data_IF_655299399164
#
_entry.id   IF_655299399164
#
_cell.length_a   1.000
_cell.length_b   1.000
_cell.length_c   1.000
_cell.angle_alpha   90.00
_cell.angle_beta   90.00
_cell.angle_gamma   90.00
#
_symmetry.space_group_name_H-M   'P 1'
#
loop_
_entity.id
_entity.type
_entity.pdbx_description
1 polymer ?
#
# COMPACT_ATOMS: atom_id res chain seq x y z
N UNK A 1 58.47 31.12 34.22
CA UNK A 1 57.58 29.93 34.71
C UNK A 1 57.18 29.75 33.16
N UNK A 2 57.74 29.42 31.80
CA UNK A 2 57.25 29.35 30.46
C UNK A 2 56.01 28.24 29.98
N UNK A 3 55.16 29.13 29.64
CA UNK A 3 53.70 28.10 29.80
C UNK A 3 53.61 27.76 27.95
N UNK A 4 54.07 26.11 28.24
CA UNK A 4 54.40 25.82 26.96
C UNK A 4 52.87 25.19 26.41
N UNK A 5 52.11 25.96 24.80
CA UNK A 5 50.99 25.62 24.06
C UNK A 5 51.67 24.73 23.40
N UNK A 6 51.01 23.02 24.12
CA UNK A 6 51.04 22.26 22.95
C UNK A 6 49.93 22.04 21.91
N UNK A 7 49.99 22.71 20.36
CA UNK A 7 48.76 22.75 19.51
C UNK A 7 48.85 21.13 18.96
N UNK A 8 47.89 20.26 19.69
CA UNK A 8 47.84 19.13 18.88
C UNK A 8 46.92 19.44 17.65
N UNK A 9 47.64 19.38 16.90
CA UNK A 9 47.10 19.07 15.34
C UNK A 9 46.09 18.13 15.18
N UNK A 10 44.85 17.76 15.15
CA UNK A 10 44.02 16.77 15.20
C UNK A 10 43.98 16.64 13.55
N UNK A 11 44.29 15.08 13.06
CA UNK A 11 44.43 15.12 11.68
C UNK A 11 43.23 15.72 11.17
N UNK A 12 42.57 16.46 10.24
CA UNK A 12 41.19 16.19 9.87
C UNK A 12 41.50 15.15 8.78
N UNK A 13 40.66 13.87 8.90
CA UNK A 13 41.07 12.74 8.11
C UNK A 13 40.02 13.88 7.09
N UNK A 14 40.20 13.80 5.52
CA UNK A 14 39.69 14.10 4.19
C UNK A 14 39.09 12.43 3.92
N UNK A 15 37.84 12.72 4.40
CA UNK A 15 36.49 11.80 3.96
C UNK A 15 36.10 12.90 2.42
N UNK A 16 37.63 11.82 1.85
CA UNK A 16 36.76 12.12 0.22
C UNK A 16 35.90 11.57 0.06
N UNK A 17 34.30 11.81 -0.29
CA UNK A 17 32.89 11.80 -0.54
C UNK A 17 33.68 10.44 -1.86
N UNK A 18 32.61 8.88 -1.26
CA UNK A 18 33.11 7.94 -2.74
C UNK A 18 32.02 8.51 -3.51
N UNK A 19 32.79 8.46 -4.68
CA UNK A 19 31.79 9.01 -5.60
C UNK A 19 30.72 8.64 -5.80
N UNK A 20 29.50 9.16 -6.33
CA UNK A 20 28.05 9.21 -6.49
C UNK A 20 27.92 8.11 -7.29
N UNK A 21 27.08 7.17 -7.01
CA UNK A 21 26.44 6.19 -8.09
C UNK A 21 25.20 6.60 -8.80
N UNK A 22 25.48 6.43 -10.68
CA UNK A 22 24.91 7.17 -11.26
C UNK A 22 23.40 6.35 -10.84
N UNK A 23 22.57 6.99 -11.50
CA UNK A 23 21.44 6.01 -11.49
C UNK A 23 20.82 6.82 -12.51
N UNK A 24 20.14 5.93 -13.95
CA UNK A 24 19.75 6.75 -15.00
C UNK A 24 18.17 5.99 -14.93
N UNK A 25 17.02 6.47 -15.21
CA UNK A 25 15.90 6.26 -15.01
C UNK A 25 15.39 6.48 -16.89
N UNK A 26 14.44 5.12 -16.88
CA UNK A 26 13.56 5.67 -18.70
C UNK A 26 12.89 4.61 -18.78
N UNK A 27 11.60 5.05 -18.88
CA UNK A 27 10.54 4.54 -19.49
C UNK A 27 10.78 3.27 -20.77
N UNK A 28 11.78 2.63 -20.95
CA UNK A 28 12.04 2.04 -22.35
C UNK A 28 13.13 0.80 -21.72
N UNK A 29 13.97 0.85 -19.91
CA UNK A 29 14.19 -0.11 -19.33
C UNK A 29 13.16 -0.76 -19.13
N UNK A 30 13.58 -1.92 -18.63
CA UNK A 30 12.53 -3.07 -17.70
C UNK A 30 12.22 -2.82 -16.71
N UNK A 31 13.03 -2.63 -15.60
CA UNK A 31 12.70 -2.28 -14.69
C UNK A 31 11.99 -1.05 -14.32
N UNK A 32 12.66 -0.01 -15.64
CA UNK A 32 12.75 1.97 -15.01
C UNK A 32 14.13 2.18 -14.81
N UNK A 33 15.01 1.59 -14.68
CA UNK A 33 15.68 1.91 -13.56
C UNK A 33 17.79 1.28 -14.65
N UNK A 34 19.00 2.01 -14.35
CA UNK A 34 20.08 1.57 -14.60
C UNK A 34 20.50 2.05 -13.97
N UNK A 35 21.18 1.41 -12.77
CA UNK A 35 21.46 -0.32 -12.28
C UNK A 35 19.68 -0.33 -11.78
N UNK A 36 20.00 -1.72 -12.33
CA UNK A 36 18.24 -2.01 -11.57
C UNK A 36 18.20 -2.75 -10.29
N UNK A 37 20.07 -2.88 -9.70
CA UNK A 37 19.41 -3.43 -8.72
C UNK A 37 20.97 -2.54 -8.04
N UNK A 38 20.93 -2.09 -6.61
CA UNK A 38 21.55 -1.30 -6.08
C UNK A 38 22.41 -1.77 -4.84
N UNK A 39 23.53 -1.99 -4.61
CA UNK A 39 23.93 -2.13 -3.29
C UNK A 39 24.74 -1.39 -2.40
N UNK A 40 24.29 -1.43 -0.81
CA UNK A 40 24.42 -0.47 0.10
C UNK A 40 24.88 -1.48 1.26
N UNK A 41 25.71 -0.63 2.00
CA UNK A 41 26.19 -1.33 3.63
C UNK A 41 25.18 -0.68 5.09
N UNK A 42 25.50 -1.49 5.89
CA UNK A 42 24.66 -1.27 7.33
C UNK A 42 25.64 -0.09 8.31
N UNK A 43 24.65 1.76 8.05
CA UNK A 43 25.96 2.54 9.12
C UNK A 43 26.52 3.02 7.58
N UNK A 44 26.92 3.29 6.56
CA UNK A 44 27.36 3.82 5.36
C UNK A 44 26.12 4.88 4.75
N UNK A 45 26.66 5.83 4.26
CA UNK A 45 26.45 6.98 3.71
C UNK A 45 26.41 6.02 2.08
N UNK A 46 24.99 6.02 1.54
CA UNK A 46 24.85 5.60 -0.06
C UNK A 46 24.91 6.49 -0.54
N UNK A 47 26.10 7.92 -1.78
CA UNK A 47 25.46 8.62 -2.09
C UNK A 47 24.78 8.18 -3.90
N UNK A 48 23.80 8.58 -3.77
CA UNK A 48 23.24 8.63 -5.21
C UNK A 48 22.76 9.82 -6.50
N UNK A 49 23.58 9.86 -7.38
CA UNK A 49 22.79 10.45 -7.92
C UNK A 49 21.65 10.10 -9.61
N UNK A 50 21.07 10.75 -9.96
CA UNK A 50 19.89 10.74 -10.63
C UNK A 50 19.88 11.37 -11.92
N UNK A 51 19.88 10.83 -13.26
CA UNK A 51 19.20 11.46 -14.32
C UNK A 51 18.28 10.76 -14.87
N UNK A 52 17.34 11.54 -15.74
CA UNK A 52 16.38 10.69 -16.79
C UNK A 52 16.86 11.16 -18.12
N UNK A 53 16.23 10.01 -18.96
CA UNK A 53 16.87 10.13 -20.10
C UNK A 53 15.23 9.77 -21.01
N UNK A 54 14.94 10.48 -20.16
CA UNK A 54 12.91 10.42 -21.23
C UNK A 54 12.59 11.52 -20.36
N UNK A 55 11.31 11.15 -19.69
CA UNK A 55 10.52 12.10 -18.85
C UNK A 55 10.70 12.17 -18.08
N UNK A 56 9.75 13.49 -16.81
CA UNK A 56 10.39 13.48 -15.70
C UNK A 56 10.19 12.13 -15.07
N UNK A 57 10.40 11.42 -14.00
CA UNK A 57 10.15 10.40 -13.10
C UNK A 57 10.63 10.88 -11.41
N UNK A 58 10.69 10.01 -10.67
CA UNK A 58 10.68 10.10 -8.90
C UNK A 58 11.29 9.19 -8.58
N UNK A 59 11.75 9.48 -7.39
CA UNK A 59 12.54 7.99 -6.72
C UNK A 59 12.22 7.62 -5.42
N UNK A 60 11.82 6.86 -4.96
CA UNK A 60 11.03 6.63 -3.57
C UNK A 60 11.59 5.46 -3.02
N UNK A 61 11.74 5.15 -1.38
CA UNK A 61 12.11 3.80 -1.10
C UNK A 61 10.96 3.21 -0.16
N UNK A 62 10.28 2.06 -0.74
CA UNK A 62 9.23 1.50 -0.13
C UNK A 62 9.84 1.14 1.86
N UNK A 63 8.52 1.68 2.39
CA UNK A 63 8.31 1.06 3.71
C UNK A 63 9.44 1.99 4.47
N UNK A 64 10.08 2.97 4.06
CA UNK A 64 10.68 4.34 4.59
C UNK A 64 10.37 5.69 4.36
N UNK A 65 10.71 6.45 5.57
CA UNK A 65 10.43 7.69 5.99
C UNK A 65 11.15 8.63 5.37
N UNK A 66 11.21 8.17 3.59
CA UNK A 66 12.02 8.97 2.65
C UNK A 66 11.07 10.07 2.06
N UNK A 67 11.22 11.27 1.90
CA UNK A 67 11.20 12.52 1.02
C UNK A 67 11.54 11.51 -0.38
N UNK A 68 10.48 11.71 -1.17
CA UNK A 68 10.71 11.13 -2.51
C UNK A 68 11.23 12.50 -3.54
N UNK A 69 12.22 12.12 -4.60
CA UNK A 69 13.06 12.88 -4.91
C UNK A 69 12.71 12.76 -6.72
N UNK A 70 12.31 14.41 -6.75
CA UNK A 70 11.70 13.99 -8.66
C UNK A 70 13.53 14.48 -9.33
N UNK A 71 13.02 13.68 -10.36
CA UNK A 71 14.19 13.09 -11.43
C UNK A 71 13.72 13.61 -12.78
N UNK A 72 14.77 15.04 -13.22
CA UNK A 72 14.71 15.56 -14.47
C UNK A 72 15.45 15.24 -15.56
N UNK A 73 14.87 15.44 -16.81
CA UNK A 73 15.28 14.95 -18.10
C UNK A 73 16.68 15.48 -18.23
N UNK A 74 18.12 14.85 -18.37
CA UNK A 74 19.07 16.02 -18.41
C UNK A 74 19.82 16.57 -17.80
N UNK A 75 19.20 16.93 -16.26
CA UNK A 75 19.70 16.96 -15.20
C UNK A 75 20.01 16.08 -14.19
N UNK A 76 21.31 16.83 -13.27
CA UNK A 76 21.53 15.52 -12.49
C UNK A 76 20.39 16.03 -10.87
N UNK A 77 20.34 15.36 -10.20
CA UNK A 77 19.26 15.21 -8.94
C UNK A 77 20.09 14.46 -7.56
N UNK A 78 20.99 14.89 -6.86
CA UNK A 78 21.52 13.88 -5.61
C UNK A 78 20.89 13.95 -4.32
N UNK A 79 21.01 12.55 -3.93
CA UNK A 79 20.62 12.30 -2.83
C UNK A 79 21.29 11.47 -1.95
N UNK A 80 21.29 11.38 -0.65
CA UNK A 80 22.09 10.35 0.32
C UNK A 80 21.26 9.74 1.26
N UNK A 81 21.71 8.27 1.04
CA UNK A 81 20.66 7.31 1.65
C UNK A 81 21.62 6.64 3.11
N UNK A 82 20.69 6.39 4.10
CA UNK A 82 21.15 5.93 5.04
C UNK A 82 20.48 4.82 5.26
N UNK A 83 20.99 3.39 6.15
CA UNK A 83 20.22 2.67 6.48
C UNK A 83 20.79 1.58 7.72
N UNK A 84 19.49 1.62 8.52
CA UNK A 84 20.39 1.22 9.97
C UNK A 84 19.89 -0.46 10.19
N UNK A 85 19.55 -1.03 9.37
CA UNK A 85 19.68 -3.08 9.29
C UNK A 85 19.74 -3.27 7.70
N UNK A 86 19.66 -4.30 7.79
CA UNK A 86 19.87 -5.05 6.57
C UNK A 86 18.96 -5.76 5.64
N UNK A 87 19.36 -5.58 4.48
CA UNK A 87 17.87 -6.58 4.32
C UNK A 87 17.58 -6.43 2.44
N UNK A 88 16.33 -6.22 1.45
CA UNK A 88 16.09 -5.82 0.41
C UNK A 88 15.27 -4.75 0.84
N UNK A 89 15.29 -3.79 -0.02
CA UNK A 89 14.08 -2.73 -0.28
C UNK A 89 13.66 -2.79 -1.77
N UNK A 90 12.63 -2.14 -1.85
CA UNK A 90 12.12 -1.91 -3.06
C UNK A 90 12.17 -0.55 -3.40
N UNK A 91 13.24 0.00 -4.44
CA UNK A 91 13.10 1.92 -4.53
C UNK A 91 11.82 1.51 -6.24
N UNK A 92 11.25 2.83 -6.27
CA UNK A 92 9.87 2.95 -7.04
C UNK A 92 9.56 3.82 -7.33
N UNK A 93 9.13 4.07 -8.69
CA UNK A 93 8.84 5.34 -9.32
C UNK A 93 7.80 6.10 -8.80
N UNK A 94 7.61 7.65 -8.14
CA UNK A 94 6.80 8.02 -7.39
C UNK A 94 6.02 9.22 -8.83
N UNK A 95 6.60 9.23 -9.78
CA UNK A 95 5.79 10.15 -10.92
C UNK A 95 5.00 9.46 -11.87
N UNK A 96 4.25 9.41 -11.83
CA UNK A 96 3.58 9.07 -13.15
C UNK A 96 4.35 9.70 -14.35
N UNK A 97 5.20 8.72 -15.16
CA UNK A 97 5.80 8.69 -15.97
C UNK A 97 5.34 8.11 -17.11
N UNK A 98 4.28 7.29 -17.32
CA UNK A 98 4.07 6.57 -18.79
C UNK A 98 2.90 5.12 -18.15
N UNK A 99 2.58 4.41 -19.27
CA UNK A 99 2.04 3.27 -18.89
C UNK A 99 2.34 1.93 -18.05
N UNK A 100 3.44 1.34 -17.65
CA UNK A 100 4.14 0.70 -17.43
C UNK A 100 4.73 1.56 -15.83
N UNK A 101 4.00 2.74 -15.31
CA UNK A 101 4.48 3.64 -13.91
C UNK A 101 4.98 2.71 -12.78
N UNK A 102 3.84 1.75 -12.44
CA UNK A 102 3.17 1.09 -11.29
C UNK A 102 4.74 -0.25 -11.84
N UNK A 103 5.31 -0.34 -12.70
CA UNK A 103 5.89 -1.49 -13.05
C UNK A 103 7.70 -0.93 -12.55
N UNK A 104 7.56 0.32 -13.01
CA UNK A 104 9.16 0.81 -12.45
C UNK A 104 9.60 0.63 -11.23
N UNK A 105 10.13 -0.27 -10.83
CA UNK A 105 10.68 -0.74 -9.46
C UNK A 105 12.10 -1.27 -9.59
N UNK A 106 12.83 -1.24 -8.64
CA UNK A 106 14.44 -1.19 -8.45
C UNK A 106 14.52 -2.14 -7.14
N UNK A 107 15.62 -2.74 -6.59
CA UNK A 107 16.25 -3.55 -5.64
C UNK A 107 17.27 -3.09 -5.49
N UNK A 108 17.37 -2.59 -3.84
CA UNK A 108 18.60 -2.03 -2.77
C UNK A 108 18.96 -2.95 -1.81
N UNK A 109 19.97 -3.86 -2.23
CA UNK A 109 20.58 -5.11 -1.27
C UNK A 109 21.24 -3.90 -0.21
N UNK A 110 20.94 -4.42 1.02
CA UNK A 110 22.02 -3.57 1.83
C UNK A 110 22.73 -4.64 2.82
N UNK A 111 23.70 -4.28 2.87
CA UNK A 111 24.50 -5.63 3.86
C UNK A 111 24.68 -7.09 3.33
N UNK A 112 25.17 -7.94 3.92
CA UNK A 112 25.12 -8.94 3.37
C UNK A 112 23.80 -9.87 3.47
N UNK A 113 23.26 -10.14 2.42
CA UNK A 113 22.20 -10.86 1.69
C UNK A 113 22.24 -12.32 2.02
N UNK A 114 22.56 -12.66 3.61
CA UNK A 114 21.76 -13.37 3.98
C UNK A 114 20.49 -13.74 4.13
N UNK A 115 19.95 -14.73 3.56
CA UNK A 115 18.48 -14.58 2.90
C UNK A 115 17.43 -14.38 4.10
N UNK A 116 16.73 -12.95 3.92
CA UNK A 116 16.24 -12.31 4.71
C UNK A 116 14.90 -12.83 5.59
N UNK A 117 15.48 -13.26 7.00
CA UNK A 117 14.41 -14.21 7.70
C UNK A 117 13.28 -13.66 7.67
N UNK A 118 12.45 -14.78 7.29
CA UNK A 118 10.72 -14.35 7.15
C UNK A 118 10.72 -13.65 8.06
N UNK A 119 9.28 -12.51 7.52
CA UNK A 119 9.22 -11.26 8.51
C UNK A 119 8.51 -12.32 10.12
N UNK A 120 8.65 -11.77 11.07
CA UNK A 120 8.92 -12.65 12.47
C UNK A 120 7.20 -13.63 12.09
N UNK A 121 6.27 -12.48 12.01
CA UNK A 121 5.28 -12.95 12.02
C UNK A 121 4.72 -13.22 10.02
N UNK A 122 3.44 -14.66 10.29
CA UNK A 122 3.78 -14.89 8.59
C UNK A 122 2.06 -13.85 8.32
N UNK A 123 1.74 -13.07 7.09
CA UNK A 123 0.79 -12.61 6.62
C UNK A 123 -0.32 -13.29 7.18
N UNK A 124 -1.40 -12.32 7.78
CA UNK A 124 -2.71 -12.34 8.32
C UNK A 124 -3.33 -13.41 7.52
N UNK A 125 -3.90 -13.13 6.43
CA UNK A 125 -4.11 -14.06 5.29
C UNK A 125 -3.58 -15.59 5.04
N UNK A 126 -2.64 -15.80 5.05
CA UNK A 126 -1.88 -16.87 5.23
C UNK A 126 -2.25 -17.49 6.69
N UNK A 127 -2.09 -17.12 7.59
CA UNK A 127 -2.63 -17.19 8.87
C UNK A 127 -4.14 -17.83 9.22
N UNK A 128 -4.56 -17.25 8.61
CA UNK A 128 -6.34 -17.45 8.37
C UNK A 128 -6.31 -18.48 7.25
N UNK A 129 -5.64 -18.86 6.33
CA UNK A 129 -5.77 -19.85 5.17
C UNK A 129 -7.05 -19.11 4.35
N UNK A 130 -7.16 -18.03 4.32
CA UNK A 130 -7.62 -17.34 2.95
C UNK A 130 -7.37 -17.30 1.63
N UNK A 131 -8.38 -17.38 1.05
CA UNK A 131 -7.85 -17.60 -0.38
C UNK A 131 -8.35 -16.38 -0.91
N UNK A 132 -7.39 -15.52 -1.63
CA UNK A 132 -7.71 -14.24 -1.75
C UNK A 132 -8.74 -13.63 -2.91
N UNK A 133 -8.19 -14.96 -3.54
CA UNK A 133 -8.52 -14.74 -5.26
C UNK A 133 -10.28 -15.75 -5.25
N UNK A 134 -10.61 -16.56 -4.68
CA UNK A 134 -12.06 -16.62 -4.61
C UNK A 134 -12.85 -15.14 -4.24
N UNK A 135 -14.31 -15.48 -5.15
CA UNK A 135 -15.28 -14.87 -4.91
C UNK A 135 -15.72 -14.74 -3.32
N UNK A 136 -15.63 -13.19 -2.75
CA UNK A 136 -16.32 -13.10 -1.48
C UNK A 136 -17.20 -12.53 -1.29
N UNK A 137 -18.97 -12.57 -2.33
CA UNK A 137 -19.71 -11.81 -2.26
C UNK A 137 -21.00 -12.06 -1.16
N UNK A 138 -21.20 -10.36 -0.67
CA UNK A 138 -22.43 -10.36 -0.05
C UNK A 138 -23.41 -10.96 -0.24
N UNK A 139 -24.20 -12.25 0.44
CA UNK A 139 -25.45 -12.86 -0.04
C UNK A 139 -26.76 -11.23 0.27
N UNK A 140 -26.41 -10.04 1.23
CA UNK A 140 -27.53 -9.46 1.50
C UNK A 140 -26.97 -7.93 1.10
N UNK A 141 -27.40 -6.92 0.33
CA UNK A 141 -26.67 -5.49 0.41
C UNK A 141 -27.55 -4.38 0.61
N UNK A 142 -27.20 -3.45 1.11
CA UNK A 142 -27.66 -2.14 2.10
C UNK A 142 -28.80 -1.57 0.60
N UNK A 143 -29.92 -1.17 0.78
CA UNK A 143 -30.67 -0.39 0.02
C UNK A 143 -29.92 1.23 -0.11
N UNK A 144 -29.72 1.75 1.20
CA UNK A 144 -28.90 2.75 1.00
C UNK A 144 -27.45 2.85 1.73
N UNK A 145 -26.64 3.66 1.27
CA UNK A 145 -25.35 3.43 2.31
C UNK A 145 -25.49 3.60 3.43
N UNK A 146 -24.92 2.98 4.69
CA UNK A 146 -25.00 2.82 5.99
C UNK A 146 -24.33 3.85 6.57
N UNK A 147 -25.23 4.45 7.84
CA UNK A 147 -24.44 5.49 8.41
C UNK A 147 -23.46 5.06 9.76
N UNK A 148 -22.40 5.19 9.82
CA UNK A 148 -21.63 4.65 11.46
C UNK A 148 -22.05 5.84 12.34
N UNK A 149 -22.55 7.28 11.81
CA UNK A 149 -22.62 8.25 12.87
C UNK A 149 -24.34 7.35 13.87
N UNK A 150 -25.18 6.79 13.24
CA UNK A 150 -26.31 6.11 13.07
C UNK A 150 -26.14 5.12 14.11
N UNK A 151 -25.44 3.87 14.27
CA UNK A 151 -25.18 2.75 14.29
C UNK A 151 -23.84 3.86 15.10
N UNK A 152 -23.09 4.28 15.87
CA UNK A 152 -22.82 5.16 16.86
C UNK A 152 -23.80 5.34 18.03
N UNK A 153 -25.01 5.82 17.39
CA UNK A 153 -25.89 6.28 18.20
C UNK A 153 -26.75 4.64 19.30
N UNK A 154 -26.82 3.65 18.17
CA UNK A 154 -27.63 2.38 18.71
C UNK A 154 -26.39 1.44 19.99
N UNK A 155 -25.27 1.23 19.10
CA UNK A 155 -23.79 1.54 20.03
C UNK A 155 -23.71 1.81 21.55
N UNK A 156 -23.83 2.85 21.52
CA UNK A 156 -23.89 4.26 23.03
C UNK A 156 -25.16 3.77 23.61
N UNK A 157 -26.11 3.13 23.26
CA UNK A 157 -27.14 2.66 24.71
C UNK A 157 -27.26 1.35 24.57
N UNK A 158 -26.92 -0.18 23.97
CA UNK A 158 -26.67 -0.94 23.89
C UNK A 158 -25.43 -1.87 24.70
N UNK A 159 -26.01 -2.78 25.11
CA UNK A 159 -25.02 -4.08 25.41
C UNK A 159 -24.53 -4.92 24.60
N UNK A 160 -23.54 -5.72 25.00
CA UNK A 160 -23.24 -7.02 23.90
C UNK A 160 -22.80 -7.05 22.90
N UNK A 161 -21.73 -5.49 22.43
CA UNK A 161 -21.06 -5.05 21.77
C UNK A 161 -19.37 -5.41 21.36
N UNK A 162 -18.90 -5.64 22.64
CA UNK A 162 -17.90 -5.39 23.19
C UNK A 162 -16.69 -6.68 22.34
N UNK A 163 -17.12 -7.60 21.81
CA UNK A 163 -16.32 -8.73 20.89
C UNK A 163 -15.87 -8.19 19.73
N UNK A 164 -17.29 -7.49 19.60
CA UNK A 164 -17.61 -6.73 17.80
C UNK A 164 -16.42 -5.39 17.69
N UNK A 165 -16.52 -5.21 18.76
CA UNK A 165 -15.64 -3.65 18.70
C UNK A 165 -14.19 -4.13 18.64
N UNK A 166 -13.47 -4.88 19.06
CA UNK A 166 -12.12 -5.17 18.93
C UNK A 166 -11.20 -5.34 17.66
N UNK A 167 -10.84 -5.11 17.32
CA UNK A 167 -9.23 -5.09 16.59
C UNK A 167 -9.57 -6.04 15.65
N UNK A 168 -9.28 -7.44 16.55
CA UNK A 168 -9.05 -8.86 15.44
C UNK A 168 -10.54 -9.03 15.09
N UNK A 169 -11.64 -8.98 15.76
CA UNK A 169 -13.01 -9.67 15.71
C UNK A 169 -12.96 -8.73 14.11
N UNK A 170 -12.87 -7.41 13.78
CA UNK A 170 -12.97 -6.47 12.47
C UNK A 170 -12.18 -6.56 11.63
N UNK A 171 -10.85 -7.08 11.99
CA UNK A 171 -9.55 -7.80 11.08
C UNK A 171 -9.91 -8.70 10.15
N UNK A 172 -10.93 -10.08 10.93
CA UNK A 172 -10.67 -11.15 10.26
C UNK A 172 -12.70 -11.55 9.89
N UNK A 173 -13.62 -10.76 10.21
CA UNK A 173 -14.95 -11.17 9.90
C UNK A 173 -15.24 -9.95 8.75
N UNK A 174 -16.33 -10.40 7.78
CA UNK A 174 -16.08 -9.62 7.16
C UNK A 174 -17.67 -8.46 7.27
N UNK A 175 -18.07 -7.04 7.08
CA UNK A 175 -19.40 -6.45 7.20
C UNK A 175 -20.70 -7.34 7.05
N UNK A 176 -20.82 -8.59 6.35
CA UNK A 176 -21.70 -9.01 6.18
C UNK A 176 -21.81 -10.10 6.99
N UNK A 177 -20.59 -10.55 8.07
CA UNK A 177 -20.61 -11.58 8.63
C UNK A 177 -21.42 -11.19 10.02
N UNK A 178 -21.15 -9.89 9.88
CA UNK A 178 -21.55 -8.89 11.68
C UNK A 178 -22.72 -8.66 11.31
N UNK A 179 -23.47 -7.84 9.89
CA UNK A 179 -24.59 -7.88 10.05
C UNK A 179 -26.21 -9.32 9.85
N UNK A 180 -24.99 -10.29 9.68
CA UNK A 180 -25.80 -11.92 9.93
C UNK A 180 -25.68 -11.78 11.34
N UNK A 181 -24.03 -12.41 12.25
CA UNK A 181 -24.74 -12.13 13.16
C UNK A 181 -25.48 -11.31 14.24
N UNK A 182 -26.43 -10.49 13.56
CA UNK A 182 -27.25 -8.81 14.11
C UNK A 182 -28.89 -9.97 14.07
N UNK A 183 -28.95 -11.11 13.40
CA UNK A 183 -29.87 -11.66 13.13
C UNK A 183 -31.35 -11.31 13.55
N UNK A 184 -30.74 -12.52 15.07
CA UNK A 184 -31.32 -12.44 16.20
C UNK A 184 -31.39 -11.37 17.15
N UNK A 185 -31.27 -9.80 16.89
CA UNK A 185 -31.21 -8.82 17.40
C UNK A 185 -32.62 -8.13 17.08
N UNK A 186 -33.18 -7.36 17.98
CA UNK A 186 -34.25 -6.24 17.96
C UNK A 186 -34.14 -5.41 17.08
N UNK A 187 -33.43 -5.17 15.93
CA UNK A 187 -32.71 -4.20 15.23
C UNK A 187 -33.42 -4.28 14.11
N UNK A 188 -33.52 -3.21 13.33
CA UNK A 188 -34.27 -3.57 11.83
C UNK A 188 -32.67 -3.68 10.93
N UNK A 189 -32.64 -4.29 9.49
CA UNK A 189 -31.97 -4.17 8.33
C UNK A 189 -31.32 -2.67 8.17
N UNK A 190 -31.56 -1.85 8.46
CA UNK A 190 -31.38 -0.76 8.23
C UNK A 190 -30.15 -0.30 9.74
N UNK A 191 -30.80 -0.33 10.93
CA UNK A 191 -30.28 -0.52 11.96
C UNK A 191 -28.63 -1.49 11.95
N UNK A 192 -29.17 -2.67 11.52
CA UNK A 192 -28.01 -3.89 11.60
C UNK A 192 -26.95 -3.09 10.72
N UNK A 193 -26.49 -2.82 9.80
CA UNK A 193 -26.17 -1.84 8.57
C UNK A 193 -25.47 -0.42 8.87
N UNK A 194 -26.14 -0.32 9.78
CA UNK A 194 -25.70 1.28 10.42
C UNK A 194 -24.40 0.95 12.13
N UNK A 195 -24.91 -0.09 12.71
CA UNK A 195 -24.18 -1.06 13.44
C UNK A 195 -22.94 -1.05 13.05
N UNK A 196 -22.70 -1.87 11.54
CA UNK A 196 -21.48 -2.52 11.29
C UNK A 196 -20.90 -1.44 10.69
N UNK A 197 -21.29 0.05 9.95
CA UNK A 197 -20.80 0.44 9.92
C UNK A 197 -19.93 1.63 11.24
N UNK A 198 -20.76 1.46 12.16
CA UNK A 198 -20.06 1.81 13.44
C UNK A 198 -18.58 1.39 13.78
N UNK A 199 -19.26 -0.44 13.78
CA UNK A 199 -17.76 -0.89 13.82
C UNK A 199 -16.50 -0.58 13.15
N UNK A 200 -16.91 -0.45 11.90
CA UNK A 200 -16.21 -0.51 10.93
C UNK A 200 -15.48 0.99 11.29
N UNK A 201 -16.16 2.28 11.76
CA UNK A 201 -15.58 3.46 12.00
C UNK A 201 -14.62 3.42 13.16
N UNK A 202 -14.84 2.83 14.15
CA UNK A 202 -14.47 2.64 15.20
C UNK A 202 -12.81 2.06 14.94
N UNK A 203 -12.62 1.52 14.24
CA UNK A 203 -11.24 0.91 14.16
C UNK A 203 -10.51 2.24 12.81
N UNK A 204 -10.72 3.15 12.51
CA UNK A 204 -9.94 4.06 12.05
C UNK A 204 -10.40 5.51 12.68
N UNK A 205 -9.78 6.74 12.14
CA UNK A 205 -9.25 8.01 12.67
C UNK A 205 -9.61 8.53 11.46
N UNK A 206 -9.80 10.15 11.81
CA UNK A 206 -9.92 10.75 10.43
C UNK A 206 -8.45 11.18 10.07
N UNK A 207 -7.32 11.39 10.89
CA UNK A 207 -6.02 11.34 10.25
C UNK A 207 -5.78 9.58 9.60
N UNK A 208 -6.22 8.86 10.21
CA UNK A 208 -5.88 7.70 8.84
C UNK A 208 -6.83 7.40 7.83
N UNK A 209 -8.04 8.10 7.78
CA UNK A 209 -8.59 7.98 6.52
C UNK A 209 -8.06 8.85 5.44
N UNK A 210 -8.11 10.35 6.01
CA UNK A 210 -6.53 11.04 5.34
C UNK A 210 -5.70 10.74 4.67
N UNK A 211 -4.77 9.88 5.36
CA UNK A 211 -3.42 9.13 4.63
C UNK A 211 -4.07 8.04 3.92
N UNK A 212 -5.11 7.07 4.27
CA UNK A 212 -5.83 6.11 3.34
C UNK A 212 -6.04 6.64 2.09
N UNK A 213 -6.69 7.90 1.87
CA UNK A 213 -7.51 8.55 0.89
C UNK A 213 -6.18 9.41 0.69
N UNK A 214 -5.10 9.97 0.78
CA UNK A 214 -3.78 10.39 0.08
C UNK A 214 -2.87 8.95 -0.93
N UNK A 215 -3.34 8.05 0.04
CA UNK A 215 -2.25 6.88 -1.06
C UNK A 215 -3.49 6.27 -1.87
N UNK A 216 -4.36 6.18 -1.73
CA UNK A 216 -5.03 5.71 -2.72
C UNK A 216 -5.42 6.81 -4.12
N UNK A 217 -5.34 7.93 -3.84
CA UNK A 217 -5.37 9.12 -4.72
C UNK A 217 -4.29 9.11 -5.84
N UNK A 218 -2.93 8.79 -5.03
CA UNK A 218 -1.53 8.69 -4.96
C UNK A 218 -1.71 7.34 -6.29
N UNK A 219 -1.94 5.92 -6.04
CA UNK A 219 -1.08 4.71 -6.22
C UNK A 219 -2.53 4.33 -6.60
N UNK A 220 -3.42 4.24 -6.49
CA UNK A 220 -4.40 3.20 -7.10
C UNK A 220 -5.38 4.12 -7.51
N UNK A 221 -5.81 5.29 -7.82
CA UNK A 221 -6.41 5.41 -8.45
C UNK A 221 -6.76 5.98 -10.36
N UNK A 222 -5.88 5.77 -10.51
CA UNK A 222 -5.34 5.46 -11.93
C UNK A 222 -6.05 4.10 -12.34
N UNK A 223 -5.87 3.40 -12.12
CA UNK A 223 -6.83 2.28 -11.97
C UNK A 223 -8.60 1.94 -11.72
N UNK A 224 -8.28 2.07 -10.33
CA UNK A 224 -9.85 1.72 -9.61
C UNK A 224 -10.88 2.99 -10.02
N UNK A 225 -10.03 4.24 -10.51
CA UNK A 225 -10.90 5.54 -10.46
C UNK A 225 -10.93 6.45 -9.18
N UNK A 226 -11.25 7.66 -9.13
CA UNK A 226 -11.26 8.36 -8.24
C UNK A 226 -12.48 8.01 -7.30
N UNK A 227 -13.55 7.24 -7.97
CA UNK A 227 -14.55 6.64 -6.92
C UNK A 227 -14.60 4.95 -6.64
N UNK A 228 -13.37 4.54 -7.11
CA UNK A 228 -13.62 3.27 -6.54
C UNK A 228 -14.48 2.52 -7.86
N UNK A 229 -14.87 3.00 -9.06
CA UNK A 229 -15.58 2.23 -10.55
C UNK A 229 -15.13 0.91 -10.64
N UNK A 230 -13.28 1.29 -10.62
CA UNK A 230 -12.73 0.42 -11.48
C UNK A 230 -12.27 0.90 -13.47
N UNK A 231 -13.00 2.21 -13.05
CA UNK A 231 -12.82 3.00 -14.15
C UNK A 231 -11.75 4.20 -14.55
N UNK A 232 -10.64 3.81 -13.55
CA UNK A 232 -9.62 4.38 -13.57
C UNK A 232 -9.07 5.22 -15.29
N UNK A 233 -8.07 5.69 -15.54
CA UNK A 233 -7.73 6.11 -16.82
C UNK A 233 -7.04 4.84 -17.59
N UNK A 234 -6.44 4.20 -16.98
CA UNK A 234 -6.04 2.86 -17.84
C UNK A 234 -6.14 1.52 -17.33
N UNK A 235 -7.68 2.21 -16.66
CA UNK A 235 -8.75 0.64 -17.11
C UNK A 235 -9.07 -0.12 -18.22
N UNK A 236 -8.99 0.72 -19.19
CA UNK A 236 -9.39 -0.01 -20.67
C UNK A 236 -8.05 -0.33 -21.31
N UNK A 237 -6.74 -0.04 -20.84
CA UNK A 237 -5.40 -0.28 -21.77
C UNK A 237 -5.53 -1.73 -20.86
N UNK A 238 -6.00 -2.00 -19.42
CA UNK A 238 -5.45 -3.35 -19.02
C UNK A 238 -6.27 -4.37 -19.67
N UNK A 239 -7.99 -4.13 -20.06
CA UNK A 239 -8.45 -4.81 -20.91
C UNK A 239 -8.27 -5.02 -22.32
N UNK A 240 -7.70 -3.70 -22.68
CA UNK A 240 -6.94 -4.45 -24.09
C UNK A 240 -5.74 -5.23 -24.23
N UNK A 241 -4.91 -5.10 -22.82
CA UNK A 241 -3.47 -6.14 -22.91
C UNK A 241 -4.25 -7.75 -22.91
N UNK A 242 -5.59 -7.54 -22.26
CA UNK A 242 -6.01 -9.19 -21.47
C UNK A 242 -6.72 -9.99 -22.14
N UNK A 243 -6.90 -9.84 -24.09
CA UNK A 243 -7.64 -10.63 -24.85
C UNK A 243 -6.89 -11.40 -25.93
N UNK A 244 -7.52 -12.80 -26.20
CA UNK A 244 -7.49 -13.82 -25.02
C UNK A 244 -6.68 -14.85 -25.29
N UNK A 245 -5.70 -15.24 -24.40
CA UNK A 245 -5.33 -16.38 -24.11
C UNK A 245 -5.76 -17.26 -23.68
N UNK A 246 -6.01 -18.50 -24.44
CA UNK A 246 -6.68 -20.07 -24.35
C UNK A 246 -6.65 -20.40 -22.74
N UNK A 247 -8.14 -20.75 -22.16
CA UNK A 247 -8.64 -20.73 -21.26
C UNK A 247 -8.85 -19.26 -20.58
N UNK A 248 -10.21 -19.26 -19.86
CA UNK A 248 -10.88 -18.33 -19.15
C UNK A 248 -10.68 -17.44 -17.85
N UNK A 249 -9.04 -18.19 -17.25
CA UNK A 249 -8.63 -18.21 -15.91
C UNK A 249 -7.18 -16.97 -15.83
N UNK A 250 -6.91 -16.92 -17.09
CA UNK A 250 -5.52 -15.98 -16.97
C UNK A 250 -5.29 -15.03 -18.32
N UNK A 251 -6.58 -14.32 -18.26
CA UNK A 251 -6.39 -13.05 -19.00
C UNK A 251 -6.22 -11.79 -17.58
N UNK A 252 -5.73 -10.59 -18.30
CA UNK A 252 -5.62 -9.53 -17.39
C UNK A 252 -7.17 -9.17 -17.47
N UNK A 253 -7.91 -8.86 -16.37
CA UNK A 253 -8.67 -8.56 -15.89
C UNK A 253 -9.28 -7.04 -15.40
N UNK A 254 -10.35 -6.18 -15.91
CA UNK A 254 -10.55 -5.05 -15.43
C UNK A 254 -10.03 -4.97 -13.61
N UNK A 255 -9.84 -4.09 -13.37
CA UNK A 255 -9.73 -3.78 -12.00
C UNK A 255 -11.32 -4.02 -11.01
N UNK A 256 -11.09 -4.00 -9.87
CA UNK A 256 -12.55 -4.70 -9.56
C UNK A 256 -12.95 -3.19 -8.99
N UNK A 257 -14.50 -3.36 -9.04
CA UNK A 257 -15.24 -2.26 -8.22
C UNK A 257 -15.46 -2.24 -7.00
N UNK A 258 -14.47 -1.32 -6.77
CA UNK A 258 -14.33 -0.50 -4.87
C UNK A 258 -15.40 -0.09 -4.18
N UNK A 259 -16.29 -0.08 -5.32
CA UNK A 259 -17.84 0.69 -4.67
C UNK A 259 -18.91 -0.28 -5.02
N UNK A 260 -18.44 -1.33 -5.55
CA UNK A 260 -20.03 -2.68 -5.37
C UNK A 260 -19.82 -3.23 -3.57
N UNK A 261 -21.30 -3.22 -3.24
CA UNK A 261 -21.25 -3.27 -1.70
C UNK A 261 -21.44 -4.88 -1.81
N UNK A 262 -21.78 -5.44 -2.96
CA UNK A 262 -22.30 -6.94 -3.41
C UNK A 262 -20.14 -7.68 -2.66
N UNK A 263 -19.49 -7.10 -3.42
CA UNK A 263 -17.65 -7.33 -3.59
C UNK A 263 -17.01 -7.07 -2.00
N UNK A 264 -17.24 -5.73 -1.55
CA UNK A 264 -16.82 -5.17 -0.23
C UNK A 264 -17.63 -5.80 0.97
N UNK A 265 -18.48 -5.63 0.95
CA UNK A 265 -19.55 -6.05 2.22
C UNK A 265 -19.43 -7.59 2.72
N UNK A 266 -19.20 -8.42 0.96
CA UNK A 266 -18.49 -10.13 1.39
C UNK A 266 -17.10 -10.21 1.95
N UNK A 267 -16.42 -9.35 1.69
CA UNK A 267 -14.88 -9.52 2.36
C UNK A 267 -14.45 -9.14 3.45
N UNK A 268 -13.71 -9.81 3.88
CA UNK A 268 -13.30 -9.09 5.35
C UNK A 268 -12.34 -8.26 5.03
N UNK A 269 -11.67 -7.26 6.23
CA UNK A 269 -10.44 -6.67 6.14
C UNK A 269 -9.19 -7.42 5.65
N UNK A 270 -8.94 -8.49 6.15
CA UNK A 270 -7.62 -9.15 6.07
C UNK A 270 -7.89 -9.84 4.75
N UNK A 271 -8.90 -10.09 4.36
CA UNK A 271 -8.85 -10.07 2.50
C UNK A 271 -8.35 -9.05 1.75
N UNK A 272 -8.72 -8.02 1.94
CA UNK A 272 -8.67 -6.62 1.31
C UNK A 272 -7.04 -6.43 1.58
N UNK A 273 -6.67 -6.42 3.14
CA UNK A 273 -5.07 -6.12 2.96
C UNK A 273 -4.23 -7.42 2.27
N UNK A 274 -4.72 -8.78 2.36
CA UNK A 274 -4.02 -9.86 1.64
C UNK A 274 -3.44 -9.52 0.48
N UNK A 275 -5.11 -9.14 -0.31
CA UNK A 275 -4.84 -8.46 -1.28
C UNK A 275 -3.76 -7.27 -2.41
N UNK A 276 -4.15 -6.47 -0.83
CA UNK A 276 -3.29 -5.23 -1.50
C UNK A 276 -1.06 -5.72 -1.48
N UNK A 277 -1.27 -6.35 0.16
CA UNK A 277 0.21 -6.71 0.14
C UNK A 277 0.53 -7.42 -0.90
N UNK A 278 -0.04 -8.77 -1.63
CA UNK A 278 0.61 -9.72 -2.21
C UNK A 278 0.80 -9.06 -3.72
N UNK A 279 -0.72 -8.66 -4.27
CA UNK A 279 -1.26 -8.35 -5.88
C UNK A 279 -2.20 -9.22 -6.16
N UNK A 280 -3.01 -9.10 -6.77
CA UNK A 280 -4.01 -9.72 -7.58
C UNK A 280 -3.50 -10.68 -8.32
N UNK A 281 -3.41 -11.97 -8.02
CA UNK A 281 -3.15 -13.31 -8.72
C UNK A 281 -3.89 -13.45 -10.33
N UNK A 282 -3.64 -13.15 -11.12
CA UNK A 282 -4.73 -13.21 -12.00
C UNK A 282 -5.03 -12.45 -12.85
N UNK A 283 -4.37 -11.10 -11.96
CA UNK A 283 -4.71 -9.91 -12.58
C UNK A 283 -3.62 -8.40 -12.66
N UNK A 284 -3.56 -7.78 -13.23
CA UNK A 284 -2.93 -6.79 -13.55
C UNK A 284 -2.46 -5.87 -12.17
N UNK A 285 -2.48 -6.03 -10.85
CA UNK A 285 -2.19 -5.56 -9.72
C UNK A 285 -1.49 -5.87 -9.12
N UNK A 286 -0.16 -4.60 -8.91
CA UNK A 286 1.41 -4.84 -8.48
C UNK A 286 0.63 -5.37 -6.91
N UNK A 287 1.77 -5.86 -6.56
CA UNK A 287 2.16 -6.68 -4.58
C UNK A 287 2.55 -4.77 -4.30
N UNK A 288 1.75 -4.41 -3.12
CA UNK A 288 1.93 -3.45 -2.35
C UNK A 288 2.90 -3.30 -1.03
N UNK A 289 2.82 -4.05 -0.44
CA UNK A 289 3.44 -5.17 0.66
C UNK A 289 4.93 -4.68 0.88
N UNK A 290 5.58 -4.33 -0.24
CA UNK A 290 7.08 -4.34 -0.53
C UNK A 290 7.25 -2.80 -0.81
N UNK A 291 6.17 -1.58 -0.79
CA UNK A 291 5.88 -0.14 -1.00
C UNK A 291 5.80 0.49 0.34
N UNK A 292 4.50 -0.16 0.90
CA UNK A 292 3.49 0.58 2.02
C UNK A 292 4.01 -0.40 3.25
N UNK A 293 4.29 0.46 4.46
CA UNK A 293 4.30 -0.05 5.39
C UNK A 293 2.81 -1.04 6.28
N UNK A 294 2.75 -1.88 7.17
CA UNK A 294 1.34 -2.45 7.31
C UNK A 294 0.37 -1.18 7.82
N UNK A 295 0.59 -0.46 8.51
CA UNK A 295 -0.34 0.62 9.07
C UNK A 295 -1.04 1.18 7.96
N UNK A 296 -0.15 1.66 6.32
CA UNK A 296 -0.54 2.54 5.59
C UNK A 296 -1.33 1.64 4.86
N UNK A 297 -1.54 0.00 4.67
CA UNK A 297 -2.05 -1.28 4.19
C UNK A 297 -3.38 -0.75 4.77
N UNK A 298 -3.48 -0.72 6.51
CA UNK A 298 -5.26 -0.88 6.88
C UNK A 298 -5.29 0.51 6.81
N UNK A 299 -4.71 1.58 6.86
CA UNK A 299 -5.20 2.80 6.46
C UNK A 299 -5.85 2.94 5.02
N UNK A 300 -5.39 2.43 3.86
CA UNK A 300 -5.70 2.04 2.47
C UNK A 300 -7.19 1.10 2.97
N UNK A 301 -7.44 -0.19 3.70
CA UNK A 301 -7.85 -0.68 3.90
C UNK A 301 -9.63 -0.19 4.46
N UNK A 302 -9.58 0.84 5.32
CA UNK A 302 -10.23 1.49 5.75
C UNK A 302 -11.18 2.68 5.15
N UNK A 303 -10.18 3.46 4.23
CA UNK A 303 -10.67 3.81 3.22
C UNK A 303 -11.22 3.62 2.10
N UNK A 304 -10.93 2.09 1.64
CA UNK A 304 -11.78 1.58 0.79
C UNK A 304 -13.10 1.31 1.71
N UNK A 305 -13.52 1.24 2.63
CA UNK A 305 -14.59 0.77 3.06
C UNK A 305 -15.62 2.33 3.55
N UNK A 306 -14.47 3.34 3.08
CA UNK A 306 -15.49 4.49 3.10
C UNK A 306 -16.43 4.90 1.57
N UNK A 307 -16.08 3.47 0.62
CA UNK A 307 -17.30 4.05 -0.53
C UNK A 307 -18.21 3.60 0.12
N UNK A 308 -18.28 2.18 0.54
CA UNK A 308 -19.71 1.85 0.93
C UNK A 308 -20.34 1.99 2.41
N UNK A 309 -19.59 3.04 3.41
CA UNK A 309 -20.04 3.87 4.83
C UNK A 309 -19.81 5.11 4.35
N UNK A 310 -21.07 5.36 5.27
CA UNK A 310 -21.10 6.93 5.16
C UNK A 310 -20.13 6.98 7.08
N UNK A 311 -19.30 7.51 7.01
CA UNK A 311 -17.75 7.80 8.51
C UNK A 311 -18.34 9.53 9.07
#
# INVERSE_FOLDING_TARGET
>A
MTLLIVVLAVPILKFLPKESLEVHSSQALTSGWDPDVIHAEVGQPLHLRFTSDDVVHGFGIGQMDFSPVEILPGEWTETTLLFDKPGIYTYYCTRWCGKDHWRMRGTLEVGETNPVSPPADLPLYLTLGLDLDAPHPSPVIPANKPSAATGSELLATASGFNEYLSKDYYRIHSPFEVYDGLRDTVYSDSERWSIVAAIWRSNTSSEKLAEGKGLFTENCAACHGKNGAGDGVFSDDLEAQGSPAMDDQHGIKKPASLNDPSSILGASPAILQGKITRGGMGTGMPMWGVIFTEDQIWNLVAYIYSFIFIY
#
